data_IF_988525827026
#
_entry.id   IF_988525827026
#
_cell.length_a   1.000
_cell.length_b   1.000
_cell.length_c   1.000
_cell.angle_alpha   90.00
_cell.angle_beta   90.00
_cell.angle_gamma   90.00
#
_symmetry.space_group_name_H-M   'P 1'
#
loop_
_entity.id
_entity.type
_entity.pdbx_description
1 polymer ?
#
# COMPACT_ATOMS: atom_id res chain seq x y z
N UNK A 1 0.75 -7.74 -20.57
CA UNK A 1 0.91 -7.87 -19.60
C UNK A 1 0.76 -8.98 -18.58
N UNK A 2 1.42 -9.61 -18.23
CA UNK A 2 1.26 -10.54 -17.73
C UNK A 2 0.74 -11.02 -16.20
N UNK A 3 -0.28 -9.98 -15.89
CA UNK A 3 -0.73 -9.70 -14.69
C UNK A 3 -0.08 -8.65 -13.63
N UNK A 4 1.09 -8.00 -13.97
CA UNK A 4 2.03 -7.35 -13.47
C UNK A 4 2.01 -5.89 -13.10
N UNK A 5 2.03 -5.12 -11.89
CA UNK A 5 1.90 -4.00 -12.18
C UNK A 5 3.03 -2.85 -12.45
N UNK A 6 2.62 -2.14 -13.74
CA UNK A 6 3.19 -1.45 -14.39
C UNK A 6 4.23 -0.39 -13.51
N UNK A 7 3.58 0.42 -13.25
CA UNK A 7 3.52 1.90 -12.39
C UNK A 7 2.65 1.77 -11.15
N UNK A 8 2.72 2.21 -10.49
CA UNK A 8 1.99 2.49 -8.56
C UNK A 8 1.93 4.48 -8.64
N UNK A 9 1.05 4.91 -8.33
CA UNK A 9 1.03 6.20 -7.97
C UNK A 9 0.33 6.19 -7.18
N UNK A 10 -0.01 7.40 -5.70
CA UNK A 10 -0.84 7.73 -5.12
C UNK A 10 -0.94 8.90 -4.65
N UNK A 11 -1.75 8.90 -4.03
CA UNK A 11 -2.28 10.26 -3.78
C UNK A 11 -3.55 10.47 -2.74
N UNK A 12 -2.33 11.03 -1.59
CA UNK A 12 -3.25 10.78 0.00
C UNK A 12 -3.09 12.80 0.53
N UNK A 13 -3.83 12.99 1.42
CA UNK A 13 -4.16 13.90 2.01
C UNK A 13 -4.30 13.80 3.91
N UNK A 14 -3.75 14.24 4.46
CA UNK A 14 -3.10 13.61 5.98
C UNK A 14 -1.67 13.99 6.60
N UNK A 15 -2.00 12.71 7.58
CA UNK A 15 -0.72 13.29 8.53
C UNK A 15 0.20 12.38 7.83
N UNK A 16 1.91 12.94 8.44
CA UNK A 16 2.82 12.26 7.70
C UNK A 16 2.49 10.94 7.65
N UNK A 17 2.28 9.85 8.58
CA UNK A 17 2.64 8.94 8.60
C UNK A 17 1.32 8.05 7.58
N UNK A 18 0.05 8.61 7.14
CA UNK A 18 -0.44 8.08 6.03
C UNK A 18 0.39 8.23 4.71
N UNK A 19 1.33 9.54 4.20
CA UNK A 19 1.87 9.86 3.05
C UNK A 19 3.10 8.92 2.55
N UNK A 20 3.61 8.90 4.05
CA UNK A 20 4.73 7.70 4.52
C UNK A 20 4.29 5.90 3.77
N UNK A 21 2.86 5.91 4.31
CA UNK A 21 2.49 4.14 4.04
C UNK A 21 2.24 4.10 2.70
N UNK A 22 1.48 5.33 1.75
CA UNK A 22 1.08 5.26 0.56
C UNK A 22 2.57 5.40 -0.04
N UNK A 23 3.80 6.15 0.38
CA UNK A 23 4.58 6.25 -0.68
C UNK A 23 5.40 5.00 -0.71
N UNK A 24 5.59 4.11 0.48
CA UNK A 24 5.99 3.12 0.69
C UNK A 24 5.70 1.94 0.26
N UNK A 25 3.97 1.59 0.04
CA UNK A 25 2.71 0.96 -0.86
C UNK A 25 3.64 0.45 -1.90
N UNK A 26 4.16 2.10 -2.83
CA UNK A 26 4.25 1.91 -4.45
C UNK A 26 5.30 1.31 -4.82
N UNK A 27 6.52 1.46 -3.90
CA UNK A 27 7.54 0.50 -4.06
C UNK A 27 7.26 -0.54 -3.70
N UNK A 28 6.69 -1.46 -3.02
CA UNK A 28 6.11 -2.70 -2.44
C UNK A 28 6.01 -3.09 -3.48
N UNK A 29 4.46 -2.57 -3.91
CA UNK A 29 3.83 -3.12 -5.04
C UNK A 29 4.54 -3.30 -6.90
N UNK A 30 5.99 -2.50 -6.75
CA UNK A 30 6.60 -2.34 -8.39
C UNK A 30 6.62 -3.65 -8.48
N UNK A 31 6.23 -4.00 -10.33
CA UNK A 31 6.51 -5.03 -11.36
C UNK A 31 6.50 -6.51 -10.41
N UNK A 32 5.45 -6.65 -9.01
CA UNK A 32 5.10 -7.90 -9.11
C UNK A 32 3.84 -7.93 -9.70
N UNK A 33 2.98 -9.04 -9.55
CA UNK A 33 1.69 -9.85 -9.73
C UNK A 33 0.78 -8.91 -8.88
N UNK A 34 -0.32 -8.91 -10.02
CA UNK A 34 -1.92 -8.51 -8.87
C UNK A 34 -2.35 -9.33 -7.42
N UNK A 35 -2.09 -10.60 -7.99
CA UNK A 35 -2.31 -11.64 -6.76
C UNK A 35 -0.83 -11.51 -5.82
N UNK A 36 0.05 -11.47 -5.98
CA UNK A 36 0.97 -11.06 -4.78
C UNK A 36 0.88 -9.61 -4.48
N UNK A 37 0.09 -9.09 -4.89
CA UNK A 37 -0.10 -7.88 -4.42
C UNK A 37 -1.20 -7.56 -3.07
N UNK A 38 -2.68 -8.29 -3.81
CA UNK A 38 -3.41 -8.63 -2.84
C UNK A 38 -3.32 -9.54 -1.60
N UNK A 39 -1.96 -10.21 -1.44
CA UNK A 39 -1.44 -10.74 0.11
C UNK A 39 -0.80 -9.20 0.98
N UNK A 40 -0.84 -7.91 0.50
CA UNK A 40 0.13 -7.62 1.57
C UNK A 40 -0.82 -7.22 2.09
N UNK A 41 -0.30 -6.92 3.86
CA UNK A 41 -1.24 -6.37 4.82
C UNK A 41 -0.45 -5.35 5.39
N UNK A 42 -1.42 -4.43 6.64
CA UNK A 42 -0.99 -3.34 7.59
C UNK A 42 0.59 -3.39 8.04
N UNK A 43 0.70 -4.64 8.43
CA UNK A 43 2.17 -5.66 9.01
C UNK A 43 3.29 -5.35 8.33
N UNK A 44 2.92 -5.46 6.75
CA UNK A 44 3.56 -5.50 6.08
C UNK A 44 4.44 -4.12 5.97
N UNK A 45 3.47 -3.26 5.58
CA UNK A 45 3.76 -1.73 5.10
C UNK A 45 3.97 -1.28 6.89
N UNK A 46 3.65 -1.70 7.93
CA UNK A 46 4.43 -1.15 9.23
C UNK A 46 5.52 -1.37 9.46
N UNK A 47 6.47 -2.91 9.04
CA UNK A 47 7.63 -3.31 9.20
C UNK A 47 8.31 -2.28 7.97
N UNK A 48 7.85 -2.33 6.77
CA UNK A 48 8.89 -1.21 5.74
C UNK A 48 8.40 0.20 6.49
N UNK A 49 7.78 0.67 6.66
CA UNK A 49 7.93 1.91 7.79
C UNK A 49 8.72 2.24 8.75
N UNK A 50 9.42 0.99 9.21
CA UNK A 50 10.30 1.22 10.42
C UNK A 50 9.02 1.02 11.54
N UNK A 51 8.21 0.78 11.39
CA UNK A 51 7.20 0.71 12.38
C UNK A 51 6.58 2.18 13.03
N UNK A 52 5.39 2.09 13.55
CA UNK A 52 4.56 3.18 14.01
C UNK A 52 4.12 3.12 15.91
N UNK A 53 4.12 4.24 16.04
CA UNK A 53 3.12 4.16 17.49
C UNK A 53 1.78 3.62 17.10
N UNK A 54 1.45 2.78 17.89
CA UNK A 54 0.05 1.86 18.39
C UNK A 54 -1.21 2.68 17.62
N UNK A 55 -1.08 3.78 18.24
CA UNK A 55 -2.19 5.03 17.76
C UNK A 55 -2.26 5.27 16.37
N UNK A 56 -1.27 5.12 15.75
CA UNK A 56 -1.29 5.54 14.30
C UNK A 56 -1.52 4.54 13.20
N UNK A 57 -1.00 2.79 13.73
CA UNK A 57 -1.27 2.21 12.97
C UNK A 57 -2.36 1.97 11.60
N UNK A 58 -3.50 3.01 12.23
CA UNK A 58 -4.64 3.34 11.09
C UNK A 58 -4.13 3.51 9.33
N UNK A 59 -3.20 4.28 9.86
CA UNK A 59 -2.97 4.81 8.51
C UNK A 59 -2.00 3.49 7.40
N UNK A 60 -1.46 2.48 7.94
CA UNK A 60 -0.90 1.85 7.00
C UNK A 60 -1.97 0.80 6.86
N UNK A 61 -3.38 0.47 7.49
CA UNK A 61 -4.55 0.53 7.31
C UNK A 61 -4.96 0.43 6.14
N UNK A 62 -5.28 2.38 6.06
CA UNK A 62 -5.52 2.62 5.12
C UNK A 62 -4.75 2.92 3.74
N UNK A 63 -4.12 2.80 3.54
CA UNK A 63 -3.12 2.35 2.76
C UNK A 63 -3.11 0.58 1.54
N UNK A 64 -3.65 0.05 2.84
CA UNK A 64 -3.76 -1.06 2.26
C UNK A 64 -5.31 -1.94 1.48
N UNK A 65 -6.33 -1.11 2.25
CA UNK A 65 -7.55 -0.61 1.76
C UNK A 65 -7.52 0.13 0.46
N UNK A 66 -6.68 1.15 0.59
CA UNK A 66 -6.87 1.78 -0.86
C UNK A 66 -6.08 0.98 -2.17
N UNK A 67 -5.32 0.17 -1.53
CA UNK A 67 -4.03 -0.91 -2.49
C UNK A 67 -5.38 -2.00 -2.96
N UNK A 68 -6.38 -2.42 -1.93
CA UNK A 68 -7.45 -3.41 -2.51
C UNK A 68 -8.65 -2.58 -3.13
N UNK A 69 -8.74 -1.64 -2.92
CA UNK A 69 -9.90 -1.05 -3.79
C UNK A 69 -9.46 -0.86 -5.10
N UNK A 70 -8.47 -0.25 -5.42
CA UNK A 70 -7.54 -0.07 -6.76
C UNK A 70 -7.63 -1.25 -7.63
N UNK A 71 -7.19 -2.51 -7.04
CA UNK A 71 -7.26 -3.87 -7.67
C UNK A 71 -8.68 -4.51 -8.32
N UNK A 72 -9.81 -3.84 -7.30
CA UNK A 72 -10.94 -4.53 -7.96
C UNK A 72 -11.41 -3.88 -9.08
N UNK A 73 -11.40 -2.39 -9.44
CA UNK A 73 -11.27 -1.60 -10.31
C UNK A 73 -10.97 -1.81 -11.37
N UNK A 74 -10.05 -3.24 -11.91
CA UNK A 74 -9.60 -3.40 -12.71
C UNK A 74 -10.18 -5.17 -13.44
N UNK A 75 -11.43 -4.99 -12.55
CA UNK A 75 -12.49 -6.06 -12.79
C UNK A 75 -13.57 -5.95 -13.86
#
# INVERSE_FOLDING_TARGET
SQGRIEAARFLAYGCPPALACGSILTEMIDGITVEEARKFTRKDILNAVGGLPSRKHHAAALAIEALRRALEADE
#
